data_IF_911212152606
#
_entry.id   IF_911212152606
#
_cell.length_a   1.000
_cell.length_b   1.000
_cell.length_c   1.000
_cell.angle_alpha   90.00
_cell.angle_beta   90.00
_cell.angle_gamma   90.00
#
_symmetry.space_group_name_H-M   'P 1'
#
loop_
_entity.id
_entity.type
_entity.pdbx_description
1 polymer ?
#
# COMPACT_ATOMS: atom_id res chain seq x y z
N UNK A 1 -21.37 -22.51 23.41
CA UNK A 1 -21.12 -23.35 22.35
C UNK A 1 -22.11 -24.84 23.52
N UNK A 2 -21.56 -24.80 24.89
CA UNK A 2 -22.25 -25.89 25.99
C UNK A 2 -23.34 -25.28 26.05
N UNK A 3 -24.26 -24.35 25.94
CA UNK A 3 -25.57 -24.06 26.28
C UNK A 3 -27.04 -24.81 25.09
N UNK A 4 -26.53 -25.47 24.02
CA UNK A 4 -27.40 -26.19 23.42
C UNK A 4 -27.43 -27.75 23.81
N UNK A 5 -26.22 -28.21 24.57
CA UNK A 5 -26.45 -29.58 24.79
C UNK A 5 -27.01 -29.64 26.05
N UNK A 6 -27.41 -28.40 27.36
CA UNK A 6 -27.41 -28.77 28.38
C UNK A 6 -29.03 -28.53 28.07
N UNK A 7 -29.30 -27.52 27.16
CA UNK A 7 -31.01 -27.39 27.06
C UNK A 7 -31.45 -28.49 26.34
N UNK A 8 -31.02 -29.10 25.86
CA UNK A 8 -31.14 -30.81 25.07
C UNK A 8 -31.54 -31.93 26.00
N UNK A 9 -30.49 -31.98 27.21
CA UNK A 9 -30.47 -32.94 28.34
C UNK A 9 -31.53 -32.54 29.45
N UNK A 10 -32.05 -30.98 29.31
CA UNK A 10 -32.98 -30.55 30.14
C UNK A 10 -34.32 -31.06 29.55
N UNK A 11 -34.72 -31.02 28.54
CA UNK A 11 -35.30 -30.86 27.57
C UNK A 11 -36.37 -32.47 27.10
N UNK A 12 -35.04 -33.58 27.29
CA UNK A 12 -35.56 -34.89 27.45
C UNK A 12 -35.09 -35.63 28.81
N UNK A 13 -35.06 -34.77 29.71
CA UNK A 13 -34.76 -35.47 30.93
C UNK A 13 -36.16 -36.12 31.64
N UNK A 14 -37.07 -35.62 31.31
CA UNK A 14 -38.58 -35.76 31.93
C UNK A 14 -39.49 -36.71 31.42
N UNK A 15 -39.03 -36.78 29.95
CA UNK A 15 -39.47 -38.41 29.05
C UNK A 15 -38.55 -39.16 29.46
N UNK A 16 -37.40 -39.39 29.64
CA UNK A 16 -36.19 -40.04 29.52
C UNK A 16 -36.42 -40.95 31.09
N UNK A 17 -37.06 -39.89 31.95
CA UNK A 17 -37.54 -40.35 33.56
C UNK A 17 -38.75 -41.34 33.60
N UNK A 18 -39.69 -41.21 32.44
CA UNK A 18 -41.16 -41.65 32.61
C UNK A 18 -42.16 -40.70 33.23
N UNK A 19 -41.53 -39.50 33.53
CA UNK A 19 -42.16 -38.18 33.85
C UNK A 19 -43.25 -37.58 33.15
N UNK A 20 -43.74 -37.77 31.66
CA UNK A 20 -44.02 -37.40 30.90
C UNK A 20 -43.71 -38.51 29.35
N UNK A 21 -44.83 -38.47 29.21
CA UNK A 21 -45.29 -39.44 27.56
C UNK A 21 -44.13 -38.74 26.70
N UNK A 22 -43.49 -39.52 25.84
CA UNK A 22 -42.27 -39.09 25.27
C UNK A 22 -42.88 -38.40 23.75
N UNK A 23 -42.49 -37.06 23.51
CA UNK A 23 -42.99 -36.60 22.37
C UNK A 23 -41.83 -36.65 21.42
N UNK A 24 -42.19 -37.49 20.17
CA UNK A 24 -41.05 -37.59 19.56
C UNK A 24 -40.54 -36.26 18.29
N UNK A 25 -41.33 -35.38 18.64
CA UNK A 25 -40.59 -33.80 17.82
C UNK A 25 -39.85 -33.18 19.06
N UNK A 26 -40.04 -33.24 20.12
CA UNK A 26 -38.75 -32.56 21.45
C UNK A 26 -38.02 -33.55 20.92
N UNK A 27 -37.74 -34.56 21.23
CA UNK A 27 -36.83 -35.80 21.26
C UNK A 27 -35.85 -35.37 20.04
N UNK A 28 -36.44 -35.61 18.83
CA UNK A 28 -35.87 -35.13 17.84
C UNK A 28 -34.88 -33.94 17.44
N UNK A 29 -35.61 -32.43 18.31
CA UNK A 29 -35.05 -31.81 18.59
C UNK A 29 -33.78 -31.34 19.46
N UNK A 30 -33.89 -32.48 20.65
CA UNK A 30 -33.14 -32.35 21.85
C UNK A 30 -32.46 -33.19 20.82
N UNK A 31 -32.24 -34.00 19.99
CA UNK A 31 -31.17 -34.80 19.53
C UNK A 31 -30.39 -34.04 18.97
N UNK A 32 -31.08 -33.06 17.92
CA UNK A 32 -30.32 -32.07 16.67
C UNK A 32 -29.49 -31.32 17.68
N UNK A 33 -29.61 -30.53 19.24
CA UNK A 33 -29.16 -29.60 19.56
C UNK A 33 -27.83 -30.76 20.50
N UNK A 34 -28.13 -31.47 20.91
CA UNK A 34 -27.07 -32.37 21.34
C UNK A 34 -25.89 -32.47 20.39
N UNK A 35 -25.89 -32.79 18.83
CA UNK A 35 -25.39 -32.78 17.81
C UNK A 35 -24.39 -31.65 17.43
N UNK A 36 -25.23 -30.71 17.51
CA UNK A 36 -25.16 -29.22 16.99
C UNK A 36 -23.68 -28.44 17.30
N UNK A 37 -23.35 -28.93 18.45
CA UNK A 37 -21.39 -28.28 18.71
C UNK A 37 -20.51 -29.26 17.51
N UNK A 38 -20.94 -30.62 17.20
CA UNK A 38 -20.29 -31.38 16.37
C UNK A 38 -20.78 -30.82 14.95
N UNK A 39 -21.40 -30.37 14.86
CA UNK A 39 -21.93 -29.97 13.27
C UNK A 39 -21.01 -28.65 13.00
N UNK A 40 -21.44 -27.55 14.19
CA UNK A 40 -20.77 -26.34 14.39
C UNK A 40 -19.18 -26.58 14.27
N UNK A 41 -18.89 -27.29 14.93
CA UNK A 41 -17.35 -27.84 14.73
C UNK A 41 -17.24 -28.33 13.33
N UNK A 42 -17.83 -29.25 12.53
CA UNK A 42 -17.56 -29.61 11.29
C UNK A 42 -17.43 -28.81 10.13
N UNK A 43 -18.41 -28.19 10.41
CA UNK A 43 -18.90 -26.77 9.14
C UNK A 43 -17.32 -25.72 9.32
N UNK A 44 -17.05 -25.64 10.43
CA UNK A 44 -16.12 -24.41 10.74
C UNK A 44 -14.25 -24.75 10.98
N UNK A 45 -14.51 -26.27 10.36
CA UNK A 45 -13.43 -26.60 10.07
C UNK A 45 -13.00 -25.89 8.82
N UNK A 46 -11.77 -25.28 9.13
CA UNK A 46 -11.06 -24.75 7.73
C UNK A 46 -10.68 -26.08 6.66
N UNK A 47 -11.28 -26.03 5.34
CA UNK A 47 -10.71 -26.91 4.58
C UNK A 47 -9.72 -26.18 3.61
N UNK A 48 -8.49 -25.99 4.32
CA UNK A 48 -7.22 -26.35 3.73
C UNK A 48 -7.72 -26.13 1.79
N UNK A 49 -8.22 -25.39 0.81
CA UNK A 49 -8.83 -25.66 -0.43
C UNK A 49 -7.63 -26.22 -0.86
N UNK A 50 -7.26 -27.37 -1.69
CA UNK A 50 -6.11 -28.20 -2.77
C UNK A 50 -5.92 -26.81 -3.45
N UNK A 51 -5.33 -26.02 -3.34
CA UNK A 51 -4.43 -24.81 -4.30
C UNK A 51 -3.66 -25.30 -5.24
N UNK A 52 -4.26 -25.76 -6.45
CA UNK A 52 -4.10 -26.17 -7.04
C UNK A 52 -2.86 -25.41 -8.01
N UNK A 53 -1.77 -26.10 -8.02
CA UNK A 53 -0.76 -25.38 -8.28
C UNK A 53 -0.72 -24.64 -10.07
N UNK A 54 -0.61 -23.00 -10.46
CA UNK A 54 -1.21 -22.51 -11.40
C UNK A 54 -0.01 -22.91 -12.47
N UNK A 55 -0.40 -23.52 -13.54
CA UNK A 55 0.29 -23.66 -14.33
C UNK A 55 1.09 -22.35 -14.95
N UNK A 56 2.73 -22.43 -15.77
CA UNK A 56 2.87 -21.14 -16.52
C UNK A 56 1.91 -20.13 -16.99
N UNK A 57 1.55 -21.01 -17.88
CA UNK A 57 0.27 -19.99 -18.81
C UNK A 57 -0.38 -19.31 -17.73
N UNK A 58 -1.26 -19.67 -16.94
CA UNK A 58 -2.17 -19.42 -16.17
C UNK A 58 -1.20 -18.13 -15.09
N UNK A 59 -0.22 -18.49 -14.42
CA UNK A 59 0.58 -17.71 -13.91
C UNK A 59 0.92 -16.08 -14.39
N UNK A 60 1.40 -16.62 -16.07
CA UNK A 60 1.60 -15.50 -17.07
C UNK A 60 0.66 -14.76 -17.37
N UNK A 61 -0.91 -15.17 -17.19
CA UNK A 61 -1.79 -14.45 -17.59
C UNK A 61 -2.38 -14.24 -16.44
N UNK A 62 -2.45 -14.11 -15.32
CA UNK A 62 -2.63 -13.66 -13.92
C UNK A 62 -1.94 -12.38 -13.78
N UNK A 63 -0.57 -12.60 -14.10
CA UNK A 63 0.37 -11.21 -14.08
C UNK A 63 0.32 -10.38 -14.76
N UNK A 64 -0.63 -10.19 -16.15
CA UNK A 64 -0.71 -9.83 -16.81
C UNK A 64 -1.74 -8.96 -16.68
N UNK A 65 -2.85 -9.57 -16.26
CA UNK A 65 -4.38 -8.89 -15.50
C UNK A 65 -3.49 -8.13 -14.46
N UNK A 66 -2.62 -8.52 -13.57
CA UNK A 66 -2.38 -7.84 -12.23
C UNK A 66 -1.78 -6.63 -13.08
N UNK A 67 -0.22 -6.47 -13.46
CA UNK A 67 -0.10 -5.18 -14.56
C UNK A 67 -0.75 -4.52 -14.68
N UNK A 68 -2.23 -4.81 -16.24
CA UNK A 68 -2.96 -4.19 -16.64
C UNK A 68 -4.05 -3.19 -15.42
N UNK A 69 -4.27 -4.38 -14.50
CA UNK A 69 -4.81 -3.38 -12.90
C UNK A 69 -4.52 -2.41 -12.75
N UNK A 70 -3.03 -2.53 -12.83
CA UNK A 70 -2.12 -1.76 -11.45
C UNK A 70 -1.88 -0.49 -12.74
N UNK A 71 -2.17 -0.36 -13.98
CA UNK A 71 -2.28 0.58 -14.95
C UNK A 71 -3.13 2.07 -14.80
N UNK A 72 -4.40 1.13 -14.33
CA UNK A 72 -5.45 2.21 -14.06
C UNK A 72 -5.24 2.94 -12.69
N UNK A 73 -4.15 2.76 -11.58
CA UNK A 73 -3.89 3.80 -10.89
C UNK A 73 -2.36 4.25 -11.50
N UNK A 74 -1.32 3.80 -12.17
CA UNK A 74 -0.41 4.65 -12.73
C UNK A 74 -0.84 5.72 -13.50
N UNK A 75 -1.74 5.32 -14.00
CA UNK A 75 -1.97 6.57 -15.20
C UNK A 75 -3.31 7.35 -14.37
N UNK A 76 -3.58 7.35 -13.95
CA UNK A 76 -4.92 8.50 -13.11
C UNK A 76 -4.27 8.89 -11.56
N UNK A 77 -3.74 7.93 -11.15
CA UNK A 77 -2.77 8.89 -9.70
C UNK A 77 -1.51 9.56 -9.62
N UNK A 78 -1.96 11.04 -9.54
CA UNK A 78 -0.56 11.49 -10.53
C UNK A 78 -0.75 13.10 -9.23
N UNK A 79 -0.12 14.22 -9.06
CA UNK A 79 -0.17 15.45 -9.12
C UNK A 79 -1.22 16.14 -9.46
N UNK A 80 -1.96 16.13 -10.77
CA UNK A 80 -2.76 16.45 -11.11
C UNK A 80 -4.37 16.10 -10.36
N UNK A 81 -4.25 14.78 -9.96
CA UNK A 81 -5.34 14.05 -9.03
C UNK A 81 -5.26 14.30 -7.64
N UNK A 82 -4.13 15.23 -7.01
CA UNK A 82 -3.69 15.08 -5.64
C UNK A 82 -3.48 13.92 -4.92
N UNK A 83 -3.20 13.13 -6.01
CA UNK A 83 -2.51 11.59 -5.24
C UNK A 83 -3.93 10.62 -4.76
N UNK A 84 -4.89 10.91 -5.09
CA UNK A 84 -5.87 9.98 -4.67
C UNK A 84 -6.51 9.14 -6.58
N UNK A 85 -7.12 8.38 -6.51
CA UNK A 85 -7.46 7.63 -7.07
C UNK A 85 -8.83 8.21 -7.74
N UNK A 86 -8.95 8.19 -8.91
CA UNK A 86 -10.56 8.60 -9.08
C UNK A 86 -11.49 7.41 -9.28
N UNK A 87 -12.74 7.48 -9.51
CA UNK A 87 -13.68 6.70 -9.14
C UNK A 87 -13.89 5.26 -10.13
N UNK A 88 -13.95 5.91 -11.47
CA UNK A 88 -13.93 5.30 -12.37
C UNK A 88 -13.32 6.00 -13.51
N UNK A 89 -12.96 5.62 -14.33
CA UNK A 89 -12.57 5.41 -15.86
C UNK A 89 -13.82 5.06 -16.97
N UNK A 90 -14.62 5.74 -17.89
CA UNK A 90 -15.72 5.14 -19.01
C UNK A 90 -14.74 5.14 -20.06
N UNK A 91 -14.69 3.96 -20.77
CA UNK A 91 -14.44 4.30 -22.38
C UNK A 91 -15.22 4.56 -23.49
N UNK A 92 -16.84 3.90 -22.62
CA UNK A 92 -18.08 4.24 -23.95
C UNK A 92 -18.99 4.71 -23.29
N UNK A 93 -19.69 5.78 -23.44
CA UNK A 93 -20.02 6.27 -25.13
C UNK A 93 -18.45 6.82 -25.63
N UNK A 94 -17.97 7.80 -24.29
CA UNK A 94 -16.75 8.71 -24.59
C UNK A 94 -15.85 8.20 -23.55
N UNK A 95 -14.68 8.59 -23.60
CA UNK A 95 -13.65 8.54 -22.69
C UNK A 95 -13.72 9.32 -21.27
N UNK A 96 -13.91 9.26 -20.51
CA UNK A 96 -14.23 10.44 -19.45
C UNK A 96 -13.76 10.00 -17.87
N UNK A 97 -13.31 10.31 -16.83
CA UNK A 97 -12.89 10.15 -15.46
C UNK A 97 -13.68 10.60 -14.81
N UNK A 98 -14.45 9.89 -13.87
CA UNK A 98 -14.80 10.25 -12.84
C UNK A 98 -14.58 11.37 -11.49
N UNK A 99 -14.54 12.32 -11.74
CA UNK A 99 -13.32 13.28 -10.91
C UNK A 99 -13.96 13.31 -9.20
N UNK A 100 -13.92 12.31 -8.81
CA UNK A 100 -14.83 11.73 -7.21
C UNK A 100 -13.55 10.49 -7.33
N UNK A 101 -13.62 10.37 -5.72
CA UNK A 101 -13.10 9.44 -5.01
C UNK A 101 -13.84 9.09 -3.73
N UNK A 102 -13.82 7.74 -3.53
CA UNK A 102 -14.34 7.26 -1.56
C UNK A 102 -12.89 7.14 -0.95
N UNK A 103 -13.35 6.96 0.56
CA UNK A 103 -12.43 6.29 1.35
C UNK A 103 -12.09 4.85 1.04
N UNK A 104 -12.27 4.31 0.37
CA UNK A 104 -12.36 2.60 -0.39
C UNK A 104 -11.74 2.83 -1.41
N UNK A 105 -11.78 3.93 -2.23
CA UNK A 105 -11.13 3.76 -3.71
C UNK A 105 -9.57 3.90 -3.12
N UNK A 106 -9.34 5.56 -2.30
CA UNK A 106 -7.88 5.60 -1.69
C UNK A 106 -7.19 4.61 -1.71
N UNK A 107 -8.05 3.77 -0.23
CA UNK A 107 -7.22 2.35 0.41
C UNK A 107 -7.04 0.93 -0.72
N UNK A 108 -7.95 1.61 -2.00
CA UNK A 108 -7.47 0.30 -3.09
C UNK A 108 -6.51 0.83 -3.92
N UNK A 109 -6.01 2.12 -3.57
CA UNK A 109 -4.99 2.87 -4.89
C UNK A 109 -3.72 2.36 -3.92
N UNK A 110 -3.38 2.30 -2.67
CA UNK A 110 -2.66 2.32 -1.72
C UNK A 110 -2.30 1.03 -1.57
N UNK A 111 -3.38 0.17 -1.56
CA UNK A 111 -2.82 -1.53 -1.83
C UNK A 111 -2.43 -1.98 -3.07
N UNK A 112 -3.01 -1.25 -3.91
CA UNK A 112 -2.69 -1.47 -5.47
C UNK A 112 -0.97 -1.11 -5.57
N UNK A 113 -0.38 0.33 -5.13
CA UNK A 113 0.70 0.93 -5.10
C UNK A 113 1.43 -0.47 -4.57
N UNK A 114 0.83 -0.75 -3.40
CA UNK A 114 1.67 -1.77 -2.15
C UNK A 114 2.15 -3.17 -2.96
N UNK A 115 0.98 -3.78 -3.84
CA UNK A 115 1.00 -5.21 -4.83
C UNK A 115 1.77 -4.92 -5.91
N UNK A 116 1.83 -3.33 -6.46
CA UNK A 116 2.93 -3.33 -7.76
C UNK A 116 4.37 -3.30 -7.08
N UNK A 117 4.42 -2.96 -6.24
CA UNK A 117 5.87 -3.25 -5.57
C UNK A 117 6.61 -5.18 -5.54
N UNK A 118 5.25 -5.67 -5.23
CA UNK A 118 5.89 -7.20 -4.51
C UNK A 118 5.80 -7.67 -5.93
N UNK A 119 5.08 -7.17 -7.20
CA UNK A 119 4.60 -7.93 -8.74
C UNK A 119 6.56 -7.27 -9.22
N UNK A 120 7.32 -6.11 -8.53
CA UNK A 120 8.49 -5.47 -9.18
C UNK A 120 7.48 -4.66 -10.56
N UNK A 121 6.77 -3.93 -9.93
CA UNK A 121 5.74 -3.25 -11.37
C UNK A 121 6.46 -1.50 -11.00
N UNK A 122 6.84 -1.43 -9.30
CA UNK A 122 7.24 -0.20 -8.97
C UNK A 122 8.23 -0.32 -7.77
N UNK A 123 9.28 0.35 -7.76
CA UNK A 123 10.46 0.45 -6.97
C UNK A 123 9.60 0.98 -5.52
N UNK A 124 10.38 0.41 -4.68
CA UNK A 124 10.21 0.63 -3.14
C UNK A 124 10.06 2.59 -2.63
N UNK A 125 11.17 2.84 -4.08
CA UNK A 125 11.32 4.67 -3.19
C UNK A 125 10.03 5.33 -4.41
N UNK A 126 9.48 5.28 -5.24
CA UNK A 126 8.71 5.59 -6.07
C UNK A 126 6.92 5.17 -5.13
N UNK A 127 6.84 3.83 -4.35
CA UNK A 127 5.92 3.65 -3.67
C UNK A 127 5.63 4.50 -2.63
N UNK A 128 6.76 4.37 -1.56
CA UNK A 128 6.95 5.69 -0.69
C UNK A 128 6.25 6.70 -0.85
N UNK A 129 7.63 7.60 -1.90
CA UNK A 129 6.72 8.88 -2.71
C UNK A 129 5.61 8.87 -3.18
N UNK A 130 4.68 8.57 -3.56
CA UNK A 130 2.91 8.03 -3.84
C UNK A 130 1.98 7.88 -2.20
N UNK A 131 2.55 7.12 -1.61
CA UNK A 131 2.09 6.70 -0.35
C UNK A 131 1.90 8.43 0.53
N UNK A 132 3.22 8.80 0.61
CA UNK A 132 3.64 10.13 1.37
C UNK A 132 2.47 11.09 0.63
N UNK A 133 2.59 11.66 -0.29
CA UNK A 133 1.61 12.60 -1.50
C UNK A 133 0.40 12.01 -0.89
N UNK A 134 -0.52 10.95 -1.13
CA UNK A 134 -1.31 10.76 -0.73
C UNK A 134 -2.06 11.17 0.77
N UNK A 135 -1.26 10.41 1.76
CA UNK A 135 -1.17 10.99 3.11
C UNK A 135 -1.24 12.57 3.48
N UNK A 136 -0.15 13.69 2.51
CA UNK A 136 -0.24 14.84 2.47
C UNK A 136 -1.70 15.30 2.29
N UNK A 137 -2.18 14.71 0.96
CA UNK A 137 -3.14 15.36 0.62
C UNK A 137 -4.62 14.83 1.66
N UNK A 138 -4.15 13.47 2.51
CA UNK A 138 -5.68 12.93 2.96
C UNK A 138 -5.26 14.28 4.48
N UNK A 139 -4.23 14.87 5.02
CA UNK A 139 -4.66 15.71 5.91
C UNK A 139 -5.74 17.17 5.35
N UNK A 140 -5.46 17.20 4.58
CA UNK A 140 -5.75 18.24 4.02
C UNK A 140 -7.73 18.35 3.73
N UNK A 141 -7.90 16.92 3.72
CA UNK A 141 -9.68 16.72 3.55
C UNK A 141 -10.09 16.80 4.04
N UNK A 142 -11.18 17.34 4.80
CA UNK A 142 -12.38 17.30 5.87
C UNK A 142 -13.16 16.12 6.56
N UNK A 143 -12.93 16.41 7.97
CA UNK A 143 -13.50 14.82 8.47
C UNK A 143 -14.06 15.27 9.55
N UNK A 144 -14.81 14.25 10.04
CA UNK A 144 -15.75 13.88 10.81
C UNK A 144 -15.69 12.63 12.19
N UNK A 145 -15.16 13.28 13.15
CA UNK A 145 -14.90 12.46 13.98
C UNK A 145 -13.61 11.24 13.53
N UNK A 146 -12.63 11.80 12.93
CA UNK A 146 -11.34 10.99 12.15
C UNK A 146 -12.31 10.53 10.82
N UNK A 147 -13.40 10.11 10.93
CA UNK A 147 -13.85 9.27 9.69
C UNK A 147 -13.90 10.69 8.42
N UNK A 148 -13.45 10.17 7.33
CA UNK A 148 -13.90 10.93 5.95
C UNK A 148 -15.16 10.49 5.89
N UNK A 149 -15.50 11.74 4.86
CA UNK A 149 -17.09 11.27 3.99
C UNK A 149 -17.09 10.57 3.04
N UNK A 150 -17.76 10.23 2.79
CA UNK A 150 -18.35 8.57 1.19
C UNK A 150 -17.76 9.43 -0.19
N UNK A 151 -18.00 10.48 -0.57
CA UNK A 151 -17.26 11.16 -1.33
C UNK A 151 -16.73 12.56 -1.54
N UNK A 152 -15.40 12.38 -2.18
CA UNK A 152 -14.95 13.74 -2.34
C UNK A 152 -14.64 14.23 -3.68
N UNK A 153 -15.10 15.61 -4.22
CA UNK A 153 -14.47 15.86 -5.43
C UNK A 153 -13.23 16.17 -5.25
N UNK A 154 -12.51 15.46 -6.50
CA UNK A 154 -10.35 15.51 -6.45
C UNK A 154 -9.97 16.93 -6.65
N UNK A 155 -10.65 17.78 -7.51
CA UNK A 155 -10.13 18.93 -8.06
C UNK A 155 -9.82 19.53 -6.95
N UNK A 156 -11.48 19.91 -6.07
CA UNK A 156 -11.67 20.55 -4.79
C UNK A 156 -10.78 19.82 -3.55
N UNK A 157 -11.14 18.98 -3.46
CA UNK A 157 -11.11 17.92 -2.32
C UNK A 157 -12.50 18.45 -1.05
N UNK A 158 -13.21 19.00 -1.87
CA UNK A 158 -14.03 19.02 -0.67
C UNK A 158 -15.11 18.07 -0.85
N UNK A 159 -15.83 17.70 0.21
CA UNK A 159 -16.66 16.32 0.49
C UNK A 159 -17.78 16.77 -0.45
N UNK A 160 -18.66 15.66 -1.02
CA UNK A 160 -19.64 15.68 -2.27
C UNK A 160 -21.26 15.90 -1.41
N UNK A 161 -22.46 16.92 -1.60
CA UNK A 161 -23.66 16.72 -0.70
C UNK A 161 -24.50 15.43 -1.66
N UNK A 162 -25.03 15.05 -0.85
CA UNK A 162 -25.59 14.85 0.47
C UNK A 162 -24.27 14.26 1.55
N UNK A 163 -24.09 15.00 2.46
CA UNK A 163 -22.60 14.40 3.11
C UNK A 163 -22.65 13.43 4.05
N UNK A 164 -22.29 12.26 3.67
CA UNK A 164 -22.66 10.86 4.41
C UNK A 164 -21.32 10.51 5.07
N UNK A 165 -21.53 9.68 5.86
CA UNK A 165 -20.22 8.80 6.46
C UNK A 165 -20.75 7.12 6.84
N UNK A 166 -20.05 6.45 5.72
CA UNK A 166 -20.13 5.00 5.62
C UNK A 166 -19.20 4.92 6.89
N UNK A 167 -19.46 3.65 7.41
CA UNK A 167 -18.92 2.87 8.44
C UNK A 167 -18.19 1.45 7.23
N UNK A 168 -18.55 0.96 6.54
CA UNK A 168 -17.86 0.19 5.12
C UNK A 168 -16.87 1.06 4.58
N UNK A 169 -16.94 2.45 3.85
CA UNK A 169 -15.95 2.99 3.30
C UNK A 169 -14.86 3.14 4.43
N UNK A 170 -15.18 3.44 6.01
CA UNK A 170 -14.12 3.46 6.84
C UNK A 170 -13.45 2.50 7.28
N UNK A 171 -13.82 1.46 7.22
CA UNK A 171 -13.41 0.26 7.94
C UNK A 171 -12.17 -0.73 6.70
N UNK A 172 -13.60 -0.31 5.29
CA UNK A 172 -12.19 -0.69 4.08
C UNK A 172 -10.98 0.27 4.19
N UNK A 173 -11.33 1.51 4.27
CA UNK A 173 -9.84 2.32 4.47
C UNK A 173 -8.88 1.78 5.44
N UNK A 174 -9.31 1.49 6.86
CA UNK A 174 -8.98 1.16 7.77
C UNK A 174 -7.99 0.31 7.37
N UNK A 175 -8.79 -0.69 6.96
CA UNK A 175 -8.08 -2.60 6.78
C UNK A 175 -7.04 -2.74 5.63
N UNK A 176 -7.22 -1.08 4.88
CA UNK A 176 -6.23 -1.23 3.66
C UNK A 176 -4.95 -0.76 4.17
N UNK A 177 -5.07 0.11 5.70
CA UNK A 177 -4.09 1.12 5.80
C UNK A 177 -3.02 0.37 6.71
N UNK A 178 -3.53 -0.84 7.48
CA UNK A 178 -3.08 -1.27 8.24
C UNK A 178 -2.69 -2.36 7.46
N UNK A 179 -3.01 -3.15 6.34
CA UNK A 179 -1.82 -3.26 5.20
C UNK A 179 -0.91 -2.59 4.73
N UNK A 180 -0.68 -1.78 4.90
CA UNK A 180 0.18 -0.70 3.89
C UNK A 180 1.10 -0.28 4.62
N UNK A 181 0.29 -0.35 6.35
CA UNK A 181 1.77 -0.14 7.44
C UNK A 181 2.35 -1.11 7.58
N UNK A 182 1.88 -2.31 6.95
CA UNK A 182 2.63 -3.90 7.92
C UNK A 182 3.83 -3.98 6.42
N UNK A 183 3.16 -3.69 5.29
CA UNK A 183 4.03 -3.59 4.11
C UNK A 183 5.03 -2.47 4.12
N UNK A 184 5.12 -1.29 4.50
CA UNK A 184 6.25 -0.64 4.71
C UNK A 184 7.15 -0.93 5.54
N UNK A 185 6.54 -1.43 7.37
CA UNK A 185 7.55 -2.02 8.23
C UNK A 185 8.01 -3.22 7.78
N UNK A 186 7.88 -4.08 6.47
CA UNK A 186 8.52 -4.93 6.12
C UNK A 186 9.82 -4.63 4.97
N UNK A 187 9.33 -3.61 4.50
CA UNK A 187 10.08 -2.94 3.64
C UNK A 187 11.18 -2.34 4.10
N UNK A 188 11.17 -1.83 5.56
CA UNK A 188 12.44 -1.41 6.15
C UNK A 188 13.42 -2.24 6.06
N UNK A 189 13.20 -4.26 6.38
CA UNK A 189 14.17 -4.86 6.48
C UNK A 189 13.80 -5.51 5.05
N UNK A 190 13.64 -5.70 3.97
CA UNK A 190 13.47 -5.87 3.54
C UNK A 190 15.06 -5.68 2.32
N UNK A 191 15.03 -6.21 0.89
CA UNK A 191 16.35 -5.32 0.05
C UNK A 191 15.35 -4.47 -0.89
N UNK A 192 16.61 -3.39 -1.01
CA UNK A 192 15.71 -2.20 -1.50
C UNK A 192 15.85 -2.08 -3.27
N UNK A 193 15.88 -3.42 -4.04
CA UNK A 193 15.24 -3.99 -4.79
C UNK A 193 14.47 -4.97 -4.95
N UNK A 194 12.93 -4.50 -5.51
CA UNK A 194 12.07 -6.04 -5.20
C UNK A 194 12.79 -6.87 -5.66
N UNK A 195 12.20 -8.33 -4.93
CA UNK A 195 12.48 -9.29 -5.66
C UNK A 195 13.00 -9.87 -7.11
N UNK A 196 11.52 -9.31 -7.36
CA UNK A 196 10.99 -9.93 -8.48
C UNK A 196 10.35 -8.80 -9.51
N UNK A 197 11.36 -7.67 -9.52
CA UNK A 197 11.80 -6.54 -10.55
C UNK A 197 11.94 -7.39 -11.94
N UNK A 198 12.24 -8.27 -12.26
CA UNK A 198 12.75 -9.34 -13.66
C UNK A 198 11.23 -9.78 -14.11
N UNK A 199 10.66 -10.17 -13.85
CA UNK A 199 8.99 -10.27 -13.40
C UNK A 199 8.13 -9.64 -13.97
N UNK A 200 8.68 -8.28 -13.07
CA UNK A 200 7.85 -7.21 -13.18
C UNK A 200 8.03 -6.51 -14.84
N UNK A 201 9.32 -6.15 -15.19
CA UNK A 201 9.61 -5.87 -16.56
C UNK A 201 9.35 -6.68 -17.44
N UNK A 202 9.04 -7.99 -17.59
CA UNK A 202 8.89 -8.79 -18.48
C UNK A 202 7.33 -9.04 -18.71
N UNK A 203 6.42 -8.61 -17.46
CA UNK A 203 5.28 -8.63 -17.94
C UNK A 203 4.58 -7.37 -18.45
N UNK A 204 5.44 -6.18 -17.60
CA UNK A 204 4.87 -4.88 -18.81
C UNK A 204 5.51 -5.22 -20.43
N UNK A 205 6.61 -5.56 -20.75
CA UNK A 205 7.52 -5.56 -21.93
C UNK A 205 6.71 -6.56 -22.49
N UNK A 206 6.06 -7.70 -21.85
CA UNK A 206 5.16 -8.71 -22.40
C UNK A 206 3.54 -8.14 -23.24
N UNK A 207 3.14 -7.18 -21.86
CA UNK A 207 1.93 -6.10 -22.30
C UNK A 207 2.09 -5.28 -24.12
N UNK A 208 2.95 -4.78 -23.95
CA UNK A 208 3.60 -3.86 -25.17
C UNK A 208 3.87 -4.60 -26.24
N UNK A 209 4.18 -5.58 -26.28
CA UNK A 209 4.17 -6.94 -27.60
C UNK A 209 2.87 -7.29 -27.74
N UNK A 210 1.64 -7.43 -26.89
CA UNK A 210 0.56 -7.54 -27.57
C UNK A 210 0.11 -6.63 -27.66
N UNK A 211 0.35 -5.38 -27.47
CA UNK A 211 -0.14 -4.06 -27.92
C UNK A 211 0.43 -3.50 -29.22
N UNK A 212 1.44 -3.83 -29.40
CA UNK A 212 2.24 -3.79 -30.67
C UNK A 212 1.07 -5.31 -31.59
N UNK A 213 1.29 -5.98 -31.42
CA UNK A 213 0.73 -7.24 -32.63
C UNK A 213 -1.07 -6.69 -32.44
N UNK A 214 -1.54 -5.95 -31.31
CA UNK A 214 -2.98 -5.81 -31.65
C UNK A 214 -2.74 -4.25 -32.67
N UNK A 215 -2.06 -3.41 -32.25
CA UNK A 215 -2.12 -2.41 -33.21
C UNK A 215 -1.50 -2.24 -34.60
N UNK A 216 -0.55 -3.39 -34.86
CA UNK A 216 -0.28 -3.85 -36.70
C UNK A 216 -1.74 -4.42 -37.03
N UNK A 217 -2.85 -5.12 -36.14
CA UNK A 217 -4.15 -5.46 -36.97
C UNK A 217 -5.02 -4.82 -36.98
N UNK A 218 -4.51 -3.44 -36.42
CA UNK A 218 -5.81 -2.52 -36.60
C UNK A 218 -5.49 -1.59 -38.23
N UNK A 219 -6.42 -1.06 -39.24
CA UNK A 219 -6.42 -0.17 -40.29
C UNK A 219 -5.98 1.02 -39.94
N UNK A 220 -6.54 1.39 -39.12
CA UNK A 220 -6.28 3.08 -38.88
C UNK A 220 -5.47 3.47 -37.45
N UNK A 221 -4.45 2.08 -37.23
CA UNK A 221 -3.64 3.10 -37.10
C UNK A 221 -2.84 3.71 -37.45
N UNK A 222 -2.16 4.89 -36.19
CA UNK A 222 -1.16 5.91 -37.15
C UNK A 222 0.59 5.91 -37.10
N UNK A 223 0.87 4.59 -36.55
CA UNK A 223 2.40 3.77 -36.62
C UNK A 223 2.25 3.32 -37.75
N UNK A 224 3.30 3.53 -38.31
CA UNK A 224 3.84 2.63 -39.63
C UNK A 224 4.08 1.28 -39.49
N UNK A 225 3.47 0.55 -40.42
CA UNK A 225 3.36 -1.17 -40.33
C UNK A 225 5.39 -1.69 -40.16
N UNK A 226 5.92 -0.71 -41.11
CA UNK A 226 7.84 -1.00 -40.78
C UNK A 226 8.31 -1.07 -39.14
N UNK A 227 7.36 -0.10 -38.28
CA UNK A 227 7.77 0.02 -37.21
C UNK A 227 8.16 -1.45 -36.42
N UNK A 228 6.88 -1.99 -36.15
CA UNK A 228 6.57 -3.19 -35.51
C UNK A 228 7.40 -4.42 -35.51
N UNK A 229 8.10 -4.63 -36.55
CA UNK A 229 8.98 -6.19 -36.73
C UNK A 229 10.16 -5.45 -35.79
N UNK A 230 10.51 -4.72 -35.80
CA UNK A 230 11.35 -3.95 -35.70
C UNK A 230 11.54 -3.63 -34.14
N UNK A 231 10.34 -3.10 -33.56
CA UNK A 231 9.96 -2.76 -32.27
C UNK A 231 10.01 -3.81 -31.24
N UNK A 232 9.01 -4.86 -32.03
CA UNK A 232 9.20 -6.10 -31.21
C UNK A 232 10.34 -7.03 -30.93
N UNK A 233 11.10 -7.11 -32.22
CA UNK A 233 12.56 -7.71 -31.98
C UNK A 233 13.25 -7.03 -31.01
N UNK A 234 13.26 -6.10 -30.56
CA UNK A 234 14.36 -4.99 -29.94
C UNK A 234 13.93 -5.05 -28.53
N UNK A 235 12.42 -5.66 -28.29
CA UNK A 235 11.85 -5.87 -27.16
C UNK A 235 12.58 -6.95 -26.53
N UNK A 236 12.28 -8.16 -27.42
CA UNK A 236 12.31 -9.93 -27.38
C UNK A 236 13.76 -9.83 -26.97
N UNK A 237 14.66 -8.92 -27.54
CA UNK A 237 15.99 -9.21 -27.07
C UNK A 237 16.22 -8.35 -25.99
N UNK A 238 15.81 -7.67 -25.54
CA UNK A 238 16.11 -6.84 -24.38
C UNK A 238 15.24 -8.08 -22.99
N UNK A 239 14.41 -8.18 -23.45
CA UNK A 239 13.94 -9.47 -22.22
C UNK A 239 14.76 -10.41 -22.05
N UNK A 240 15.23 -11.28 -22.96
CA UNK A 240 16.45 -12.23 -22.86
C UNK A 240 17.64 -11.85 -22.32
N UNK A 241 17.88 -10.45 -22.79
CA UNK A 241 19.13 -9.97 -21.93
C UNK A 241 18.77 -9.85 -20.35
N UNK A 242 17.74 -9.22 -20.14
CA UNK A 242 16.93 -9.10 -18.55
C UNK A 242 17.50 -10.25 -17.32
N UNK A 243 16.85 -11.12 -18.67
CA UNK A 243 16.60 -12.93 -18.20
C UNK A 243 18.33 -13.51 -17.74
N UNK A 244 18.98 -13.06 -18.45
CA UNK A 244 20.31 -14.07 -18.73
C UNK A 244 21.18 -12.63 -17.42
N UNK A 245 20.93 -11.60 -17.12
CA UNK A 245 21.97 -10.72 -16.35
C UNK A 245 22.16 -11.32 -15.21
N UNK A 246 23.20 -11.33 -14.73
CA UNK A 246 24.20 -11.99 -13.29
C UNK A 246 23.08 -11.13 -12.13
N UNK A 247 22.90 -11.58 -10.77
CA UNK A 247 22.63 -11.09 -9.58
C UNK A 247 23.44 -9.88 -9.51
N UNK A 248 24.64 -9.08 -10.40
CA UNK A 248 25.48 -7.92 -9.54
C UNK A 248 24.82 -6.98 -9.54
N UNK A 249 24.34 -5.99 -8.90
CA UNK A 249 23.90 -4.23 -9.14
C UNK A 249 24.36 -3.87 -10.30
N UNK A 250 25.62 -4.14 -10.29
CA UNK A 250 26.33 -3.07 -11.86
C UNK A 250 25.85 -3.57 -13.01
N UNK A 251 25.70 -5.24 -12.92
CA UNK A 251 25.41 -5.56 -14.14
C UNK A 251 23.64 -5.27 -14.71
N UNK A 252 23.18 -5.59 -13.34
CA UNK A 252 21.46 -4.67 -13.53
C UNK A 252 21.04 -3.97 -14.00
N UNK A 253 21.81 -2.47 -13.53
CA UNK A 253 22.29 -1.25 -13.57
C UNK A 253 22.31 -1.04 -15.09
N UNK A 254 23.37 -1.48 -15.72
CA UNK A 254 24.08 -1.52 -16.71
C UNK A 254 22.69 -2.03 -17.97
N UNK A 255 21.92 -3.10 -17.58
CA UNK A 255 21.23 -3.56 -18.53
C UNK A 255 19.98 -3.10 -18.67
N UNK A 256 19.67 -1.94 -17.49
CA UNK A 256 17.86 -1.49 -17.07
C UNK A 256 18.56 -0.31 -18.04
N UNK A 257 19.58 0.30 -17.60
CA UNK A 257 19.56 1.82 -18.75
C UNK A 257 20.13 1.19 -20.49
N UNK A 258 20.37 -0.26 -20.39
CA UNK A 258 20.59 -0.30 -22.03
C UNK A 258 19.34 -0.40 -22.78
N UNK A 259 18.30 -0.92 -21.63
CA UNK A 259 17.06 -1.50 -21.63
C UNK A 259 16.16 0.26 -22.50
N UNK A 260 16.60 1.03 -21.22
CA UNK A 260 16.08 2.22 -21.13
C UNK A 260 15.86 2.63 -22.93
N UNK A 261 17.39 3.05 -22.84
CA UNK A 261 18.01 3.69 -24.26
C UNK A 261 17.38 3.11 -25.32
N UNK A 262 17.06 1.70 -25.32
CA UNK A 262 16.31 1.02 -26.63
C UNK A 262 15.17 1.68 -26.74
N UNK A 263 14.04 1.45 -25.56
CA UNK A 263 13.26 2.17 -25.29
C UNK A 263 12.89 3.58 -25.71
N UNK A 264 14.24 4.48 -25.30
CA UNK A 264 13.53 5.67 -25.99
C UNK A 264 14.11 6.17 -27.70
N UNK A 265 14.77 5.09 -27.96
CA UNK A 265 15.22 4.87 -29.39
C UNK A 265 13.39 4.14 -30.19
N UNK A 266 12.62 4.17 -29.63
CA UNK A 266 11.27 3.67 -30.46
C UNK A 266 10.34 4.32 -30.09
N UNK A 267 10.43 5.38 -28.59
CA UNK A 267 9.46 5.81 -28.22
C UNK A 267 8.69 6.80 -28.88
N UNK A 268 9.75 7.66 -30.08
CA UNK A 268 8.93 8.72 -31.33
C UNK A 268 8.03 8.28 -32.43
N UNK A 269 8.17 6.61 -32.61
CA UNK A 269 7.94 5.81 -33.52
C UNK A 269 6.71 5.27 -33.20
N UNK A 270 6.20 5.02 -31.99
CA UNK A 270 5.46 4.31 -31.13
C UNK A 270 4.51 5.60 -30.59
N UNK A 271 4.88 6.39 -30.62
CA UNK A 271 4.11 7.81 -30.18
C UNK A 271 2.48 8.30 -30.62
N UNK A 272 2.85 8.55 -31.75
CA UNK A 272 1.18 8.32 -32.90
C UNK A 272 -0.30 7.35 -32.21
N UNK A 273 0.52 6.13 -31.38
CA UNK A 273 -0.67 5.49 -30.78
C UNK A 273 -0.62 5.32 -29.40
N UNK A 274 -1.96 6.26 -28.91
CA UNK A 274 -2.10 6.41 -27.18
C UNK A 274 -1.89 4.90 -26.25
N UNK A 275 -2.05 4.13 -26.45
CA UNK A 275 -1.83 3.01 -26.21
C UNK A 275 -0.36 2.32 -26.12
N UNK A 276 0.16 2.51 -27.04
CA UNK A 276 1.39 2.14 -27.54
C UNK A 276 2.64 2.56 -26.67
N UNK A 277 2.27 4.73 -26.49
CA UNK A 277 3.34 5.46 -25.83
C UNK A 277 3.05 4.83 -24.38
N UNK A 278 2.19 5.29 -24.18
CA UNK A 278 1.07 4.82 -22.88
C UNK A 278 2.24 3.45 -21.96
N UNK A 279 2.28 2.08 -23.14
CA UNK A 279 2.90 0.92 -22.34
C UNK A 279 4.72 1.20 -22.61
N UNK A 280 4.78 1.75 -23.42
CA UNK A 280 6.54 2.20 -23.57
C UNK A 280 7.20 3.39 -22.71
N UNK A 281 6.33 4.12 -22.41
CA UNK A 281 6.55 5.08 -21.21
C UNK A 281 6.40 4.70 -19.90
N UNK A 282 5.84 3.74 -19.53
CA UNK A 282 5.68 3.19 -18.49
C UNK A 282 6.63 2.17 -18.04
N UNK A 283 6.96 1.02 -19.15
CA UNK A 283 8.57 0.78 -19.30
C UNK A 283 9.58 1.37 -18.92
N UNK A 284 9.98 2.52 -19.57
CA UNK A 284 10.85 2.92 -19.46
C UNK A 284 11.01 4.20 -18.34
N UNK A 285 9.69 4.43 -17.57
CA UNK A 285 10.13 4.54 -15.98
C UNK A 285 10.18 3.78 -14.42
N UNK A 286 9.97 2.49 -15.00
CA UNK A 286 10.01 1.49 -14.49
C UNK A 286 11.42 1.02 -14.35
N UNK A 287 12.00 1.03 -15.76
CA UNK A 287 13.79 0.72 -15.66
C UNK A 287 14.39 2.04 -15.25
N UNK A 288 14.06 3.24 -15.37
CA UNK A 288 14.68 4.50 -14.65
C UNK A 288 14.16 4.41 -12.80
N UNK A 289 13.02 3.96 -12.42
CA UNK A 289 12.77 3.88 -10.81
C UNK A 289 13.81 2.67 -10.39
N UNK A 290 14.11 1.87 -11.44
CA UNK A 290 15.26 0.71 -10.65
C UNK A 290 16.46 0.97 -10.74
N UNK A 291 16.92 1.91 -11.78
CA UNK A 291 18.46 2.53 -11.62
C UNK A 291 18.62 3.63 -10.60
N UNK A 292 17.31 4.22 -10.52
CA UNK A 292 17.93 5.33 -9.57
C UNK A 292 17.58 4.71 -8.34
N UNK A 293 17.23 3.63 -8.10
CA UNK A 293 17.08 2.86 -6.44
C UNK A 293 18.57 2.52 -6.51
N UNK A 294 18.91 1.51 -7.94
CA UNK A 294 20.49 1.07 -7.58
C UNK A 294 21.70 2.44 -7.45
N UNK A 295 21.42 3.44 -8.12
CA UNK A 295 22.23 4.33 -7.79
C UNK A 295 22.19 5.12 -6.57
N UNK A 296 21.30 5.42 -5.68
CA UNK A 296 20.74 5.89 -4.57
C UNK A 296 21.45 4.75 -3.51
N UNK A 297 21.40 3.57 -3.34
CA UNK A 297 21.62 3.03 -2.53
C UNK A 297 22.73 2.15 -2.25
N UNK A 298 23.37 2.20 -3.64
CA UNK A 298 24.97 1.71 -4.48
C UNK A 298 25.48 2.27 -5.06
N UNK A 299 26.30 3.79 -4.66
CA UNK A 299 26.54 4.40 -5.62
C UNK A 299 28.34 4.12 -5.77
N UNK A 300 28.69 3.05 -5.93
CA UNK A 300 29.64 1.92 -6.46
C UNK A 300 29.41 1.42 -7.32
N UNK A 301 28.58 1.31 -7.94
CA UNK A 301 28.01 0.93 -9.13
C UNK A 301 28.56 1.63 -10.26
N UNK A 302 28.05 3.37 -10.26
CA UNK A 302 28.32 4.05 -11.38
C UNK A 302 29.97 4.17 -12.01
N UNK A 303 31.05 3.89 -10.58
CA UNK A 303 32.39 4.03 -10.69
C UNK A 303 32.65 2.84 -10.93
N UNK A 304 34.58 3.29 -11.99
CA UNK A 304 34.88 2.27 -11.99
C UNK A 304 35.50 2.00 -11.12
N UNK A 305 35.33 0.46 -10.42
CA UNK A 305 35.55 0.05 -8.94
C UNK A 305 37.16 0.14 -8.85
N UNK A 306 38.05 0.89 -7.88
CA UNK A 306 39.70 1.37 -7.74
C UNK A 306 40.42 -0.03 -7.67
N UNK A 307 39.64 -0.82 -7.50
CA UNK A 307 40.67 -2.47 -7.47
C UNK A 307 39.72 -3.77 -8.36
N UNK A 308 40.54 -4.29 -9.17
CA UNK A 308 39.90 -5.36 -10.29
C UNK A 308 40.76 -6.29 -9.38
N UNK A 309 40.70 -7.41 -9.23
CA UNK A 309 41.21 -8.72 -8.68
C UNK A 309 42.02 -9.48 -9.72
N UNK A 310 41.81 -8.95 -10.90
CA UNK A 310 42.76 -9.45 -12.17
C UNK A 310 44.39 -8.75 -11.95
N UNK A 311 44.97 -8.36 -11.05
CA UNK A 311 46.41 -8.31 -10.63
C UNK A 311 46.61 -9.41 -10.26
N UNK A 312 47.70 -10.30 -10.13
CA UNK A 312 48.28 -11.37 -10.08
C UNK A 312 48.87 -11.78 -8.52
N UNK A 313 49.42 -10.12 -7.89
CA UNK A 313 49.29 -10.10 -6.08
C UNK A 313 48.99 -9.78 -4.80
N UNK A 314 48.09 -11.29 -5.44
CA UNK A 314 46.54 -11.56 -4.20
C UNK A 314 47.30 -12.00 -2.87
N UNK A 315 47.64 -10.44 -2.09
CA UNK A 315 47.87 -10.97 -0.49
C UNK A 315 46.70 -11.01 0.01
N UNK A 316 46.98 -11.17 1.40
CA UNK A 316 45.70 -11.24 2.17
C UNK A 316 44.52 -9.79 2.08
N UNK A 317 44.75 -8.92 1.06
CA UNK A 317 44.38 -7.91 0.74
C UNK A 317 43.45 -8.52 -0.42
N UNK A 318 43.41 -9.19 -1.26
CA UNK A 318 42.51 -9.19 -2.07
C UNK A 318 41.40 -10.25 -1.93
N UNK A 319 41.72 -11.25 -0.77
CA UNK A 319 40.58 -11.19 -0.17
C UNK A 319 39.29 -10.22 0.50
N UNK A 320 39.82 -9.45 1.73
CA UNK A 320 38.87 -8.41 2.13
C UNK A 320 38.11 -7.46 0.59
N UNK A 321 38.40 -7.29 -0.39
CA UNK A 321 38.41 -6.28 -1.54
C UNK A 321 37.04 -7.29 -2.01
N UNK A 322 37.44 -8.92 -2.37
CA UNK A 322 36.29 -10.12 -2.80
C UNK A 322 35.31 -9.76 -1.89
N UNK A 323 35.34 -10.23 -0.66
CA UNK A 323 34.61 -10.00 0.49
C UNK A 323 33.34 -8.81 0.29
N UNK A 324 34.25 -7.56 0.72
CA UNK A 324 33.73 -6.01 0.35
C UNK A 324 33.05 -6.52 -0.98
N UNK A 325 33.24 -6.83 -2.38
CA UNK A 325 32.87 -6.54 -3.45
C UNK A 325 31.75 -7.38 -3.75
N UNK A 326 31.33 -8.96 -2.80
CA UNK A 326 30.61 -10.28 -2.84
C UNK A 326 29.47 -9.94 -1.91
N UNK A 327 29.55 -8.72 -1.23
CA UNK A 327 28.99 -8.59 -0.04
C UNK A 327 27.57 -7.26 -1.00
N UNK A 328 28.63 -6.24 -0.99
CA UNK A 328 28.17 -4.85 -2.07
C UNK A 328 27.54 -5.39 -3.32
N UNK A 329 28.13 -6.81 -3.76
CA UNK A 329 27.35 -6.93 -5.15
C UNK A 329 26.08 -7.17 -5.40
N UNK A 330 25.29 -7.46 -4.59
CA UNK A 330 23.81 -7.81 -4.32
C UNK A 330 22.85 -6.74 -3.80
N UNK A 331 21.81 -6.79 -3.92
CA UNK A 331 20.80 -5.92 -3.09
C UNK A 331 20.88 -6.21 -2.21
N UNK A 332 21.07 -5.66 -1.06
CA UNK A 332 20.89 -5.65 0.54
C UNK A 332 19.72 -5.36 1.01
N UNK A 333 19.28 -5.56 2.36
CA UNK A 333 18.37 -5.42 3.19
C UNK A 333 18.55 -3.66 3.73
N UNK A 334 17.76 -3.13 3.71
CA UNK A 334 18.04 -1.66 3.88
C UNK A 334 18.27 -1.72 5.57
N UNK A 335 18.10 -2.41 6.25
CA UNK A 335 18.21 -2.34 7.86
C UNK A 335 20.31 -3.15 8.02
N UNK A 336 20.38 -4.05 6.84
CA UNK A 336 21.95 -4.59 7.08
C UNK A 336 22.54 -3.29 6.05
N UNK A 337 22.18 -2.71 5.31
CA UNK A 337 22.62 -1.73 4.49
C UNK A 337 23.20 -0.38 5.54
N UNK A 338 21.83 -0.22 5.91
CA UNK A 338 22.27 1.39 7.25
C UNK A 338 23.18 0.99 8.21
N UNK A 339 23.83 -0.47 8.43
CA UNK A 339 24.77 -1.21 9.46
C UNK A 339 26.24 -0.77 8.58
N UNK A 340 26.20 -1.11 7.38
CA UNK A 340 27.18 -1.66 6.49
C UNK A 340 28.99 -0.87 6.97
N UNK A 341 28.33 0.54 6.92
CA UNK A 341 29.62 1.33 7.37
C UNK A 341 30.32 0.54 8.88
N UNK A 342 29.21 0.59 9.62
CA UNK A 342 29.79 0.10 10.52
C UNK A 342 30.55 -0.87 10.95
N UNK A 343 30.25 -1.91 9.70
CA UNK A 343 31.26 -3.18 10.13
C UNK A 343 32.55 -3.29 9.09
N UNK A 344 32.92 -2.34 7.68
CA UNK A 344 33.85 -2.26 7.21
C UNK A 344 34.84 -1.26 7.51
N UNK A 345 34.51 -0.02 7.96
CA UNK A 345 35.02 0.64 8.36
C UNK A 345 36.65 0.55 9.33
N UNK A 346 35.98 -0.23 10.21
CA UNK A 346 37.49 -0.62 11.01
C UNK A 346 38.65 -1.39 9.95
N UNK A 347 38.32 -2.17 9.47
CA UNK A 347 38.81 -3.05 7.99
C UNK A 347 39.63 -2.21 7.22
N UNK A 348 38.55 -1.29 6.43
CA UNK A 348 38.88 -0.52 5.81
C UNK A 348 40.15 0.67 6.48
N UNK A 349 40.27 1.47 7.47
CA UNK A 349 40.70 2.78 8.01
C UNK A 349 42.23 2.25 8.23
N UNK A 350 42.59 0.69 8.19
CA UNK A 350 43.95 0.25 8.73
C UNK A 350 45.01 0.23 8.06
N UNK A 351 44.73 0.78 6.77
CA UNK A 351 44.79 0.93 5.09
C UNK A 351 46.43 2.02 4.94
N UNK A 352 47.06 2.03 4.14
CA UNK A 352 47.51 3.34 3.96
C UNK A 352 47.30 4.33 3.10
N UNK A 353 47.67 5.04 3.26
CA UNK A 353 47.08 6.42 2.55
C UNK A 353 47.18 6.37 0.72
N UNK A 354 46.89 6.46 0.46
CA UNK A 354 46.08 6.69 -1.10
C UNK A 354 45.50 5.15 -1.93
N UNK A 355 45.12 4.19 -0.79
CA UNK A 355 44.41 3.31 -1.18
C UNK A 355 43.05 3.03 -1.47
N UNK A 356 42.15 2.76 -1.90
CA UNK A 356 41.05 2.54 -2.42
C UNK A 356 39.82 2.40 -1.46
N UNK A 357 40.42 2.06 -0.34
CA UNK A 357 39.46 2.03 0.81
C UNK A 357 38.95 3.43 1.54
N UNK A 358 39.34 4.64 1.19
CA UNK A 358 38.81 5.86 1.32
C UNK A 358 37.76 5.95 0.74
N UNK A 359 37.96 6.13 -0.74
CA UNK A 359 36.77 5.53 -1.31
C UNK A 359 35.16 5.03 -1.49
N UNK A 360 35.57 4.13 -0.86
CA UNK A 360 34.92 3.14 -0.17
C UNK A 360 33.98 3.33 1.12
N UNK A 361 35.13 3.93 1.90
CA UNK A 361 34.37 4.39 3.16
C UNK A 361 33.40 5.57 2.76
N UNK A 362 33.51 6.57 2.36
CA UNK A 362 32.73 7.88 1.22
C UNK A 362 31.33 7.35 0.70
N UNK A 363 31.69 6.02 0.09
CA UNK A 363 30.01 5.34 -0.67
C UNK A 363 29.56 4.94 0.52
N UNK A 364 30.03 3.83 1.09
CA UNK A 364 29.32 2.99 2.21
C UNK A 364 28.75 4.02 3.51
N UNK A 365 29.66 5.15 3.44
CA UNK A 365 28.82 6.73 4.24
C UNK A 365 27.54 6.41 3.31
N UNK A 366 27.80 7.14 2.71
CA UNK A 366 26.63 7.36 1.68
C UNK A 366 25.41 6.62 1.71
N UNK A 367 25.78 5.55 1.30
CA UNK A 367 24.73 4.45 1.38
C UNK A 367 24.01 3.70 2.41
N UNK A 368 24.84 3.71 3.50
CA UNK A 368 24.04 3.45 4.95
C UNK A 368 23.66 5.01 5.43
N UNK A 369 23.99 6.01 5.43
CA UNK A 369 22.78 7.43 5.53
C UNK A 369 21.81 7.08 4.49
N UNK A 370 21.44 7.08 3.46
CA UNK A 370 20.62 6.46 2.66
C UNK A 370 19.61 5.73 3.47
N UNK A 371 20.14 4.81 3.62
CA UNK A 371 19.23 3.52 4.03
C UNK A 371 18.65 3.93 5.52
N UNK A 372 19.35 4.78 6.44
CA UNK A 372 18.91 5.35 7.47
C UNK A 372 18.18 5.68 7.62
N UNK A 373 17.80 7.09 6.70
CA UNK A 373 16.80 7.99 6.23
C UNK A 373 15.27 7.36 5.92
N UNK A 374 16.01 6.19 4.81
CA UNK A 374 14.68 5.74 3.87
C UNK A 374 13.97 4.94 4.98
N UNK A 375 14.84 3.95 6.05
CA UNK A 375 13.91 3.78 6.74
C UNK A 375 12.73 4.60 7.74
N UNK A 376 13.53 5.77 8.04
CA UNK A 376 13.12 6.97 8.79
C UNK A 376 11.77 7.29 8.42
N UNK A 377 11.58 7.45 6.74
CA UNK A 377 10.86 7.67 6.05
C UNK A 377 9.68 6.97 5.81
N UNK A 378 9.80 5.56 6.07
CA UNK A 378 8.88 4.37 5.85
C UNK A 378 8.27 4.14 7.02
N UNK A 379 9.15 4.55 8.17
CA UNK A 379 8.62 4.49 9.75
C UNK A 379 7.26 6.17 9.71
N UNK A 380 7.76 6.66 9.11
CA UNK A 380 6.95 8.22 9.32
C UNK A 380 5.50 7.94 8.67
N UNK A 381 5.74 7.17 7.73
CA UNK A 381 4.46 7.12 6.23
C UNK A 381 3.89 5.76 7.48
N UNK A 382 4.27 4.72 7.77
CA UNK A 382 3.72 3.88 8.87
C UNK A 382 2.88 4.13 9.88
N UNK A 383 3.57 5.05 10.38
CA UNK A 383 2.56 5.62 12.17
C UNK A 383 1.55 6.76 11.27
N UNK A 384 1.51 7.50 10.32
CA UNK A 384 0.39 7.83 9.55
C UNK A 384 -1.18 7.15 8.95
N UNK A 385 -0.43 5.84 8.47
CA UNK A 385 -1.42 5.15 8.41
C UNK A 385 -2.01 4.50 9.89
N UNK A 386 -1.34 4.46 11.01
CA UNK A 386 -2.02 3.95 12.10
C UNK A 386 -3.14 5.64 12.52
N UNK A 387 -2.51 6.67 12.09
CA UNK A 387 -3.27 7.65 12.71
C UNK A 387 -4.38 7.80 11.86
N UNK A 388 -4.52 7.61 10.66
CA UNK A 388 -5.61 7.65 9.32
C UNK A 388 -7.08 6.00 9.88
N UNK A 389 -5.97 5.55 10.44
CA UNK A 389 -7.42 4.25 10.82
C UNK A 389 -7.85 4.19 11.74
N UNK A 390 -7.49 5.15 12.90
CA UNK A 390 -8.23 5.57 14.17
C UNK A 390 -9.49 6.67 13.82
N UNK A 391 -10.61 5.96 13.89
CA UNK A 391 -11.93 6.13 13.94
C UNK A 391 -12.49 6.25 15.87
N UNK A 392 -13.30 7.21 15.88
CA UNK A 392 -14.47 6.87 16.29
C UNK A 392 -16.12 6.66 15.73
N UNK A 393 -16.17 4.99 16.53
CA UNK A 393 -17.17 4.50 15.91
C UNK A 393 -18.39 4.35 16.90
N UNK A 394 -18.53 5.50 17.96
CA UNK A 394 -19.94 5.05 18.90
C UNK A 394 -20.77 6.01 18.75
N UNK A 395 -20.67 7.04 17.27
CA UNK A 395 -22.35 7.40 16.76
C UNK A 395 -22.45 6.75 15.92
N UNK A 396 -21.62 5.88 15.25
CA UNK A 396 -22.24 5.04 14.42
C UNK A 396 -22.84 3.38 15.41
N UNK A 397 -22.35 3.48 16.11
CA UNK A 397 -23.15 1.96 17.09
C UNK A 397 -24.78 2.31 17.38
N UNK A 398 -25.33 1.35 17.14
CA UNK A 398 -26.97 1.45 17.53
C UNK A 398 -26.85 0.11 18.89
N UNK A 399 -27.16 0.81 19.70
CA UNK A 399 -26.71 0.05 21.60
C UNK A 399 -28.52 -1.02 21.25
N UNK A 400 -29.58 -0.62 20.69
CA UNK A 400 -30.58 -1.22 21.02
C UNK A 400 -30.51 -2.41 19.72
N UNK A 401 -29.97 -2.20 18.87
CA UNK A 401 -29.53 -3.66 17.82
C UNK A 401 -28.17 -4.41 18.21
N UNK A 402 -27.38 -3.85 18.74
CA UNK A 402 -25.62 -4.11 18.51
C UNK A 402 -25.17 -4.02 17.66
N UNK A 403 -25.07 -3.31 17.06
CA UNK A 403 -24.63 -3.15 15.29
C UNK A 403 -24.44 -2.23 14.93
N UNK A 404 -23.13 -2.01 14.14
CA UNK A 404 -22.52 -0.57 13.28
C UNK A 404 -24.11 -0.66 12.14
N UNK A 405 -24.54 1.28 12.04
CA UNK A 405 -25.22 1.05 10.88
C UNK A 405 -23.94 1.15 10.03
N UNK A 406 -24.93 0.95 8.71
CA UNK A 406 -23.85 1.16 7.61
C UNK A 406 -23.83 2.65 7.60
N UNK A 407 -24.01 3.63 7.63
CA UNK A 407 -23.88 4.82 7.63
C UNK A 407 -24.83 5.97 8.15
N UNK A 408 -24.26 7.54 8.11
CA UNK A 408 -25.54 7.90 8.51
C UNK A 408 -24.72 9.27 7.69
N UNK A 409 -25.97 10.09 7.86
CA UNK A 409 -26.07 11.42 6.91
C UNK A 409 -25.62 12.50 7.73
N UNK A 410 -24.85 13.21 7.34
CA UNK A 410 -24.26 14.56 8.34
C UNK A 410 -24.91 15.56 9.22
N UNK A 411 -26.30 15.94 8.46
CA UNK A 411 -27.54 16.14 8.38
C UNK A 411 -28.23 15.67 9.91
N UNK A 412 -28.43 14.53 10.23
CA UNK A 412 -29.08 13.13 11.05
C UNK A 412 -27.88 13.74 12.42
N UNK A 413 -26.66 13.92 12.18
CA UNK A 413 -25.60 14.20 13.25
C UNK A 413 -25.61 15.45 14.01
N UNK A 414 -26.15 16.42 13.29
CA UNK A 414 -26.27 17.88 13.59
C UNK A 414 -27.48 17.58 14.32
N UNK A 415 -28.82 17.05 13.88
CA UNK A 415 -30.12 17.03 14.68
C UNK A 415 -29.95 16.21 15.66
N UNK A 416 -29.18 15.15 16.06
CA UNK A 416 -29.09 14.02 17.32
C UNK A 416 -28.31 15.07 18.68
N UNK A 417 -27.07 16.03 17.97
CA UNK A 417 -26.65 17.31 18.62
C UNK A 417 -27.32 18.27 19.47
N UNK A 418 -28.49 18.51 18.49
CA UNK A 418 -29.42 19.91 18.99
C UNK A 418 -30.40 19.07 19.96
N UNK A 419 -30.79 17.86 19.72
CA UNK A 419 -31.80 17.05 20.49
C UNK A 419 -31.17 16.73 22.41
N UNK A 420 -29.74 16.21 21.87
CA UNK A 420 -29.36 16.24 23.13
C UNK A 420 -28.97 17.49 24.08
N UNK A 421 -28.64 18.64 23.20
CA UNK A 421 -28.52 20.05 23.83
C UNK A 421 -30.35 20.50 24.52
N UNK A 422 -31.24 20.50 23.53
CA UNK A 422 -32.41 20.14 23.89
C UNK A 422 -33.06 19.53 25.62
N UNK A 423 -32.69 17.95 25.10
CA UNK A 423 -32.95 17.45 26.24
C UNK A 423 -32.04 17.91 27.34
N UNK A 424 -30.74 18.43 27.43
CA UNK A 424 -29.90 19.13 28.57
C UNK A 424 -30.45 20.22 28.93
N UNK A 425 -30.67 21.19 28.45
CA UNK A 425 -31.16 22.31 28.86
C UNK A 425 -33.02 21.99 28.79
N UNK A 426 -33.78 20.95 29.39
CA UNK A 426 -34.67 20.66 29.63
C UNK A 426 -34.52 20.05 31.32
N UNK A 427 -33.24 19.82 31.62
CA UNK A 427 -33.17 19.51 32.81
C UNK A 427 -33.64 20.30 34.09
N UNK A 428 -34.82 20.35 34.48
CA UNK A 428 -35.27 21.55 36.01
C UNK A 428 -33.98 21.91 36.76
N UNK A 429 -33.74 22.92 36.91
CA UNK A 429 -32.30 23.18 37.87
C UNK A 429 -33.24 23.21 39.22
N UNK A 430 -32.20 21.73 39.44
CA UNK A 430 -32.44 21.09 40.57
C UNK A 430 -32.25 22.75 41.95
N UNK A 431 -32.78 23.44 42.44
CA UNK A 431 -32.39 24.81 43.26
C UNK A 431 -31.57 23.79 44.72
N UNK A 432 -30.50 23.95 44.59
CA UNK A 432 -29.46 23.64 45.83
C UNK A 432 -29.76 25.44 46.63
N UNK A 433 -30.39 25.53 47.13
CA UNK A 433 -30.45 26.75 48.32
C UNK A 433 -29.26 26.17 49.18
N UNK A 434 -28.33 26.73 49.15
CA UNK A 434 -27.17 26.81 49.97
C UNK A 434 -27.12 27.91 51.30
N UNK A 435 -27.88 27.87 52.25
CA UNK A 435 -27.96 28.51 53.24
C UNK A 435 -26.78 29.12 53.91
N UNK A 436 -26.34 30.83 53.31
CA UNK A 436 -25.88 31.07 53.92
C UNK A 436 -25.91 32.32 54.92
N UNK A 437 -25.55 31.39 56.44
CA UNK A 437 -25.64 31.99 57.22
C UNK A 437 -24.97 33.91 57.74
N UNK A 438 -25.38 34.71 57.97
CA UNK A 438 -24.56 36.18 57.65
C UNK A 438 -23.51 36.04 58.77
N UNK A 439 -22.36 36.91 58.14
CA UNK A 439 -21.86 38.22 58.73
C UNK A 439 -21.13 39.07 57.85
N UNK A 440 -21.60 40.23 57.95
CA UNK A 440 -21.15 41.81 57.84
C UNK A 440 -19.49 42.03 57.48
N UNK A 441 -19.34 43.05 56.40
CA UNK A 441 -19.03 44.25 56.48
C UNK A 441 -17.74 44.74 55.52
N UNK A 442 -17.97 45.88 54.95
CA UNK A 442 -17.29 46.70 54.46
C UNK A 442 -15.87 46.55 53.20
N UNK A 443 -16.06 47.41 52.28
CA UNK A 443 -15.66 48.22 51.72
C UNK A 443 -15.23 48.24 49.96
N UNK A 444 -16.02 49.07 49.69
CA UNK A 444 -15.35 49.77 48.83
C UNK A 444 -14.55 49.47 47.38
N UNK A 445 -14.60 49.67 46.48
CA UNK A 445 -14.13 50.54 44.90
C UNK A 445 -14.66 49.94 43.75
N UNK A 446 -14.64 51.27 42.84
CA UNK A 446 -15.44 51.32 41.78
C UNK A 446 -14.07 51.38 40.93
N UNK A 447 -14.33 50.85 39.56
CA UNK A 447 -14.08 50.93 38.10
C UNK A 447 -13.44 50.08 37.27
N UNK A 448 -13.82 49.65 35.98
CA UNK A 448 -14.36 51.07 35.15
C UNK A 448 -14.04 49.67 33.61
N UNK A 449 -15.49 49.92 32.75
CA UNK A 449 -14.95 49.78 30.92
C UNK A 449 -14.57 48.96 30.51
N UNK A 450 -15.63 47.76 29.55
CA UNK A 450 -15.81 48.08 28.50
C UNK A 450 -14.58 47.69 27.32
N UNK A 451 -14.94 47.44 26.00
CA UNK A 451 -14.35 45.68 25.67
C UNK A 451 -14.25 45.69 24.17
N UNK A 452 -13.64 45.03 23.88
CA UNK A 452 -13.39 44.87 22.29
C UNK A 452 -13.41 43.00 22.32
#
# INVERSE_FOLDING_TARGET
>A
MWSAPALAAACAAPALAGIEPANPLLLALAGLWLVSPGIAWFVSRTRTPRVLPLDAVQAAFIRRLARRTWAYFDHFTGEASHWLPPDNFQEIPAPAVAPRTSPTNIGMGLVSGLAACDFGYLSPGRFLFHTARTMDTLERMERYRGHFYNWYNIPTLKPLHPLYISSVDSGNLAAMLIVVREGLREMMRGPFLPARWREGLEDAAGILLMEIESARKRPECPVSPDVFPAAADRIRERIEAVRAVPPSLRDIQRELETFRAGLEGLAGALAPDESLSFWCEALQRQCTDFVDEIRYFAPWTCAELPYSPAAEDAGADASLWKELQQETGTSLPLDALATLLRRWEPRLTQRPAGDPSQRWIEWLTLASSRASQRITELGAVAERCTEFSEYDLDFLYDADRHQLSIGIPASTIFWRRRAAWAAMSAWPAVNCRWNTGSTSDAGLHRAGARPC
#
